data_IF_442367957264
#
_entry.id   IF_442367957264
#
_cell.length_a   1.000
_cell.length_b   1.000
_cell.length_c   1.000
_cell.angle_alpha   90.00
_cell.angle_beta   90.00
_cell.angle_gamma   90.00
#
_symmetry.space_group_name_H-M   'P 1'
#
loop_
_entity.id
_entity.type
_entity.pdbx_description
1 polymer ?
#
# COMPACT_ATOMS: atom_id res chain seq x y z
N UNK A 1 -30.12 -26.69 -2.11
CA UNK A 1 -29.50 -25.19 -2.04
C UNK A 1 -28.21 -24.94 -1.74
N UNK A 2 -27.29 -24.88 -3.38
CA UNK A 2 -26.25 -24.78 -3.38
C UNK A 2 -25.99 -23.53 -3.42
N UNK A 3 -24.41 -22.92 -3.08
CA UNK A 3 -24.04 -21.37 -2.73
C UNK A 3 -23.94 -20.93 -4.36
N UNK A 4 -24.49 -19.78 -4.59
CA UNK A 4 -24.09 -19.01 -5.66
C UNK A 4 -22.58 -18.25 -5.91
N UNK A 5 -21.49 -18.93 -6.16
CA UNK A 5 -20.14 -18.70 -6.60
C UNK A 5 -20.63 -17.55 -7.64
N UNK A 6 -21.16 -16.29 -7.76
CA UNK A 6 -20.74 -15.01 -8.53
C UNK A 6 -19.10 -14.48 -9.02
N UNK A 7 -18.70 -16.00 -9.29
CA UNK A 7 -17.33 -15.27 -10.15
C UNK A 7 -17.52 -14.14 -10.92
N UNK A 8 -18.10 -12.97 -10.84
CA UNK A 8 -18.11 -12.17 -11.89
C UNK A 8 -16.31 -12.04 -12.58
N UNK A 9 -16.22 -12.89 -13.86
CA UNK A 9 -15.14 -12.09 -14.74
C UNK A 9 -15.23 -10.41 -15.10
N UNK A 10 -14.54 -9.81 -15.76
CA UNK A 10 -14.48 -8.33 -15.82
C UNK A 10 -14.76 -7.14 -15.26
N UNK A 11 -13.46 -7.05 -14.31
CA UNK A 11 -12.84 -5.64 -14.20
C UNK A 11 -11.58 -5.99 -13.86
N UNK A 12 -10.60 -5.58 -14.61
CA UNK A 12 -9.07 -5.05 -13.86
C UNK A 12 -9.24 -4.27 -13.23
N UNK A 13 -10.08 -4.81 -12.05
CA UNK A 13 -9.90 -3.94 -10.83
C UNK A 13 -8.31 -3.33 -10.42
N UNK A 14 -7.87 -2.56 -11.39
CA UNK A 14 -6.22 -2.32 -10.75
C UNK A 14 -6.41 -2.11 -9.28
N UNK A 15 -6.09 -2.63 -8.75
CA UNK A 15 -6.22 -2.87 -7.06
C UNK A 15 -5.52 -1.56 -6.34
N UNK A 16 -6.49 -0.43 -6.30
CA UNK A 16 -6.03 0.72 -6.05
C UNK A 16 -5.64 0.88 -4.63
N UNK A 17 -6.01 -0.14 -3.93
CA UNK A 17 -5.96 0.08 -2.55
C UNK A 17 -5.11 -1.03 -1.81
N UNK A 18 -4.06 -0.10 -1.41
CA UNK A 18 -2.82 -1.35 -0.92
C UNK A 18 -2.86 -1.17 0.61
N UNK A 19 -3.29 -2.85 0.96
CA UNK A 19 -3.55 -3.40 2.72
C UNK A 19 -2.46 -3.45 3.32
N UNK A 20 -1.51 -2.06 3.98
CA UNK A 20 -0.22 -2.41 5.19
C UNK A 20 -0.73 -3.47 6.07
N UNK A 21 0.58 -3.84 6.54
CA UNK A 21 -0.17 -5.47 7.52
C UNK A 21 -0.51 -5.18 8.97
N UNK A 22 -0.70 -4.09 9.40
CA UNK A 22 -2.07 -3.53 10.14
C UNK A 22 -2.57 -2.95 10.03
N UNK A 23 -4.19 -3.27 8.69
CA UNK A 23 -4.72 -2.96 8.08
C UNK A 23 -4.95 -1.82 7.84
N UNK A 24 -3.89 -0.61 7.72
CA UNK A 24 -3.95 0.66 7.08
C UNK A 24 -4.11 0.40 5.59
N UNK A 25 -4.79 1.14 4.81
CA UNK A 25 -5.80 1.18 3.96
C UNK A 25 -5.06 2.27 3.03
N UNK A 26 -4.02 2.24 2.18
CA UNK A 26 -3.63 2.78 1.15
C UNK A 26 -4.00 3.33 -0.07
N UNK A 27 -5.04 4.31 -0.56
CA UNK A 27 -5.47 4.54 -2.20
C UNK A 27 -4.14 5.09 -2.63
N UNK A 28 -3.94 4.07 -3.73
CA UNK A 28 -2.65 4.55 -4.59
C UNK A 28 -3.15 4.31 -6.49
N UNK A 29 -3.74 4.99 -6.40
CA UNK A 29 -4.33 4.82 -8.33
C UNK A 29 -3.33 5.23 -9.20
N UNK A 30 -1.99 5.44 -8.78
CA UNK A 30 -0.82 6.03 -9.67
C UNK A 30 0.28 6.25 -8.80
N UNK A 31 1.62 6.26 -9.49
CA UNK A 31 2.86 6.36 -8.95
C UNK A 31 2.96 7.55 -8.21
N UNK A 32 2.09 9.01 -8.58
CA UNK A 32 2.36 9.84 -7.84
C UNK A 32 2.05 9.95 -6.28
N UNK A 33 1.00 9.13 -6.63
CA UNK A 33 0.19 9.35 -5.04
C UNK A 33 0.44 8.35 -4.35
N UNK A 34 1.50 7.37 -4.79
CA UNK A 34 2.38 6.32 -4.09
C UNK A 34 3.73 6.76 -3.07
N UNK A 35 4.19 7.72 -4.15
CA UNK A 35 5.22 8.61 -3.79
C UNK A 35 4.89 9.48 -2.89
N UNK A 36 4.15 10.09 -2.67
CA UNK A 36 3.58 11.16 -1.61
C UNK A 36 3.08 10.09 -0.08
N UNK A 37 2.80 8.83 -0.02
CA UNK A 37 2.64 8.10 0.56
C UNK A 37 3.77 7.78 1.28
N UNK A 38 4.50 7.47 0.56
CA UNK A 38 6.01 6.98 0.80
C UNK A 38 6.94 8.36 1.62
N UNK A 39 6.60 9.32 1.02
CA UNK A 39 7.64 11.08 1.38
C UNK A 39 6.73 10.70 3.07
N UNK A 40 5.68 11.08 3.06
CA UNK A 40 4.36 11.17 4.20
C UNK A 40 5.06 10.40 5.54
N UNK A 41 5.25 8.67 5.27
CA UNK A 41 5.60 7.87 5.65
C UNK A 41 7.43 8.05 6.62
N UNK A 42 7.95 8.51 4.83
CA UNK A 42 9.33 8.94 5.79
C UNK A 42 9.45 9.69 7.09
N UNK A 43 8.75 10.55 6.51
CA UNK A 43 8.74 12.21 7.29
C UNK A 43 8.23 11.77 8.90
N UNK A 44 7.00 10.59 8.98
CA UNK A 44 6.46 10.23 9.83
C UNK A 44 7.51 9.55 11.05
N UNK A 45 8.33 8.27 9.79
CA UNK A 45 9.60 7.84 11.01
C UNK A 45 10.50 8.89 11.17
N UNK A 46 10.82 9.73 10.79
CA UNK A 46 12.13 10.91 11.43
C UNK A 46 11.64 11.30 12.71
N UNK A 47 10.01 11.79 12.58
CA UNK A 47 9.56 12.10 13.88
C UNK A 47 9.15 11.55 14.76
N UNK A 48 8.59 10.19 14.80
CA UNK A 48 8.53 9.31 15.36
C UNK A 48 9.73 8.24 16.09
N UNK A 49 10.29 8.17 15.42
CA UNK A 49 11.99 7.54 15.92
C UNK A 49 12.46 7.31 17.71
N UNK A 50 12.57 9.01 17.65
CA UNK A 50 13.28 9.17 19.05
C UNK A 50 12.06 8.79 20.01
N UNK A 51 10.88 8.80 19.82
CA UNK A 51 9.64 8.58 21.15
C UNK A 51 9.10 7.22 20.79
N UNK A 52 8.81 6.84 19.72
CA UNK A 52 7.90 5.85 19.38
C UNK A 52 8.86 4.94 18.40
N UNK A 53 9.82 4.11 18.89
CA UNK A 53 10.75 2.89 17.85
C UNK A 53 10.25 2.31 17.28
N UNK A 54 8.68 1.53 18.34
CA UNK A 54 7.54 0.27 17.51
C UNK A 54 6.96 0.93 16.43
N UNK A 55 6.36 1.73 16.49
CA UNK A 55 5.78 3.24 15.15
C UNK A 55 6.61 3.39 14.18
N UNK A 56 8.05 3.71 14.32
CA UNK A 56 8.69 3.82 13.47
C UNK A 56 9.10 2.45 12.56
N UNK A 57 8.94 1.16 13.17
CA UNK A 57 9.18 -0.30 12.19
C UNK A 57 7.79 0.01 11.58
N UNK A 58 6.85 0.26 12.37
CA UNK A 58 5.71 -0.54 11.61
C UNK A 58 5.20 0.86 10.34
N UNK A 59 5.89 1.83 10.29
CA UNK A 59 5.58 3.19 8.88
C UNK A 59 6.84 2.04 8.18
N UNK A 60 7.75 1.59 8.79
CA UNK A 60 8.71 1.35 7.43
C UNK A 60 8.22 -0.28 6.73
N UNK A 61 7.69 -1.24 7.68
CA UNK A 61 6.50 -2.21 7.52
C UNK A 61 5.95 -2.11 5.96
N UNK A 62 5.03 -0.75 6.42
CA UNK A 62 3.71 -0.11 4.93
C UNK A 62 4.67 0.49 4.19
N UNK A 63 5.93 1.20 4.01
CA UNK A 63 7.07 1.24 2.96
C UNK A 63 6.96 0.39 2.23
N UNK A 64 7.50 -1.27 2.85
CA UNK A 64 8.19 -1.99 2.52
C UNK A 64 6.71 -2.63 1.34
N UNK A 65 5.35 -2.45 1.57
CA UNK A 65 4.42 -2.65 0.57
C UNK A 65 3.92 -1.97 -0.20
N UNK A 66 4.64 -0.69 0.14
CA UNK A 66 4.26 0.39 -1.06
C UNK A 66 5.32 0.13 -2.43
N UNK A 67 6.25 0.26 -1.52
CA UNK A 67 7.65 0.08 -2.89
C UNK A 67 7.42 -1.34 -3.55
N UNK A 68 6.31 -2.73 -2.78
CA UNK A 68 6.38 -3.61 -3.90
C UNK A 68 5.41 -3.53 -4.98
N UNK A 69 4.32 -2.97 -4.32
CA UNK A 69 3.06 -1.98 -5.35
C UNK A 69 3.77 -1.04 -6.46
N UNK A 70 4.99 -0.54 -6.40
CA UNK A 70 5.07 0.54 -6.85
C UNK A 70 5.80 -0.25 -8.08
N UNK A 71 6.73 -1.33 -7.49
CA UNK A 71 7.87 -2.30 -8.59
C UNK A 71 6.31 -2.79 -9.40
N UNK A 72 5.40 -3.36 -8.98
CA UNK A 72 3.91 -3.97 -9.79
C UNK A 72 3.46 -3.26 -11.08
N UNK A 73 3.58 -2.24 -10.56
CA UNK A 73 2.91 -0.87 -11.43
C UNK A 73 4.07 -0.51 -12.60
N UNK A 74 5.14 -0.31 -12.16
CA UNK A 74 6.09 -0.34 -13.25
C UNK A 74 6.12 -1.12 -13.93
N UNK A 75 6.21 -2.70 -13.69
CA UNK A 75 6.12 -3.70 -14.18
C UNK A 75 5.08 -3.91 -15.29
N UNK A 76 3.96 -3.71 -14.41
CA UNK A 76 2.51 -3.73 -15.63
C UNK A 76 2.10 -2.75 -16.52
N UNK A 77 2.69 -1.33 -15.98
CA UNK A 77 2.52 -0.64 -17.15
C UNK A 77 3.58 -0.18 -17.73
N UNK A 78 4.63 -1.18 -18.46
CA UNK A 78 5.85 -1.10 -19.25
C UNK A 78 5.06 -2.29 -20.80
#
# INVERSE_FOLDING_TARGET
MAPKTTSSPEDSEVLTVVTGPRGTSYECPDLATLDRHLTTLCARIRQATPQFPSLARAFRDDIDVLLDRRRWLELTSA
#
